data_IF_357010081517
#
_entry.id   IF_357010081517
#
_cell.length_a   1.000
_cell.length_b   1.000
_cell.length_c   1.000
_cell.angle_alpha   90.00
_cell.angle_beta   90.00
_cell.angle_gamma   90.00
#
_symmetry.space_group_name_H-M   'P 1'
#
loop_
_entity.id
_entity.type
_entity.pdbx_description
1 polymer ?
#
# COMPACT_ATOMS: atom_id res chain seq x y z
N UNK A 1 26.32 10.64 0.82
CA UNK A 1 26.78 9.76 1.72
C UNK A 1 25.45 9.50 0.56
N UNK A 2 26.07 7.71 0.31
CA UNK A 2 25.50 6.57 -0.91
C UNK A 2 24.77 6.26 0.18
N UNK A 3 23.37 6.02 -0.65
CA UNK A 3 22.34 4.98 0.10
C UNK A 3 23.02 3.21 0.03
N UNK A 4 22.83 2.99 1.51
CA UNK A 4 23.59 1.68 0.77
C UNK A 4 22.29 0.34 0.90
N UNK A 5 22.17 -0.54 0.42
CA UNK A 5 20.87 -1.87 0.69
C UNK A 5 21.52 -3.01 0.74
N UNK A 6 21.69 -3.46 1.73
CA UNK A 6 22.00 -5.34 2.13
C UNK A 6 21.56 -6.25 1.53
N UNK A 7 21.91 -7.29 1.45
CA UNK A 7 21.78 -8.41 0.39
C UNK A 7 21.07 -8.70 0.58
N UNK A 8 19.84 -9.38 -0.30
CA UNK A 8 18.26 -10.44 0.18
C UNK A 8 18.15 -11.13 1.08
N UNK A 9 17.65 -11.42 1.76
CA UNK A 9 17.36 -12.32 2.69
C UNK A 9 16.36 -13.32 2.77
N UNK A 10 16.03 -13.68 3.01
CA UNK A 10 14.82 -14.95 2.60
C UNK A 10 14.26 -16.03 4.23
N UNK A 11 12.84 -15.66 4.23
CA UNK A 11 12.55 -16.30 5.57
C UNK A 11 12.75 -17.93 5.53
N UNK A 12 13.22 -17.83 6.77
CA UNK A 12 13.38 -19.64 7.19
C UNK A 12 12.22 -20.44 7.57
N UNK A 13 12.53 -21.81 7.61
CA UNK A 13 11.27 -22.54 7.73
C UNK A 13 9.58 -22.28 7.01
N UNK A 14 9.49 -21.14 5.62
CA UNK A 14 8.30 -20.91 5.56
C UNK A 14 7.52 -22.33 4.88
N UNK A 15 7.46 -23.45 4.25
CA UNK A 15 7.31 -24.31 4.20
C UNK A 15 6.56 -25.33 5.05
N UNK A 16 7.11 -25.52 6.40
CA UNK A 16 7.00 -26.08 7.32
C UNK A 16 6.00 -25.55 8.20
N UNK A 17 5.94 -23.99 8.57
CA UNK A 17 4.71 -23.57 8.85
C UNK A 17 3.35 -23.49 8.47
N UNK A 18 3.28 -23.01 7.15
CA UNK A 18 1.61 -22.71 6.50
C UNK A 18 1.18 -23.54 6.35
N UNK A 19 0.77 -25.21 7.23
CA UNK A 19 0.39 -26.24 7.45
C UNK A 19 -0.62 -25.42 8.50
N UNK A 20 -0.43 -25.08 9.32
CA UNK A 20 -0.75 -24.58 10.58
C UNK A 20 -1.78 -23.03 10.41
N UNK A 21 -2.52 -22.81 9.63
CA UNK A 21 -3.90 -21.86 10.08
C UNK A 21 -4.36 -22.15 11.24
N UNK A 22 -3.88 -21.88 12.66
CA UNK A 22 -4.35 -21.88 13.43
C UNK A 22 -4.90 -20.26 13.90
N UNK A 23 -6.08 -19.85 14.04
CA UNK A 23 -6.34 -18.23 14.48
C UNK A 23 -5.27 -17.55 15.46
N UNK A 24 -4.60 -17.05 14.78
CA UNK A 24 -3.33 -16.47 15.46
C UNK A 24 -2.27 -15.91 14.24
N UNK A 25 -1.67 -15.07 14.40
CA UNK A 25 -0.92 -15.03 13.19
C UNK A 25 0.56 -16.08 13.53
N UNK A 26 1.38 -16.24 12.28
CA UNK A 26 2.75 -16.72 12.16
C UNK A 26 4.08 -15.53 12.42
N UNK A 27 4.99 -16.75 12.94
CA UNK A 27 5.96 -15.48 13.21
C UNK A 27 7.24 -16.68 12.37
N UNK A 28 8.16 -15.87 11.64
CA UNK A 28 9.33 -16.60 11.08
C UNK A 28 10.31 -15.83 11.26
N UNK A 29 11.52 -16.78 11.57
CA UNK A 29 12.49 -16.33 11.92
C UNK A 29 13.20 -16.02 10.36
N UNK A 30 14.49 -14.87 10.23
CA UNK A 30 15.15 -14.66 9.50
C UNK A 30 16.32 -13.84 9.41
N UNK A 31 17.74 -14.15 8.59
CA UNK A 31 19.00 -13.55 8.82
C UNK A 31 19.33 -12.66 8.12
N UNK A 32 19.73 -11.75 8.50
CA UNK A 32 20.60 -10.50 7.43
C UNK A 32 21.75 -10.27 7.83
N UNK A 33 22.52 -11.06 6.86
CA UNK A 33 24.22 -10.39 6.41
C UNK A 33 24.15 -8.99 6.97
N UNK A 34 24.55 -8.74 8.13
CA UNK A 34 24.90 -6.92 8.10
C UNK A 34 26.14 -6.78 7.90
N UNK A 35 26.38 -5.30 6.82
CA UNK A 35 27.82 -4.90 6.49
C UNK A 35 27.55 -3.60 7.21
N UNK A 36 28.71 -3.52 8.20
CA UNK A 36 28.72 -2.60 8.91
C UNK A 36 28.75 -1.18 8.16
N UNK A 37 28.81 -1.10 7.05
CA UNK A 37 28.86 0.26 6.14
C UNK A 37 27.56 0.79 6.13
N UNK A 38 27.03 0.35 5.89
CA UNK A 38 25.29 -0.01 6.08
C UNK A 38 24.49 1.07 7.36
N UNK A 39 25.36 0.88 8.30
CA UNK A 39 24.88 1.72 9.59
C UNK A 39 23.53 1.31 9.63
N UNK A 40 22.82 2.01 10.82
CA UNK A 40 21.83 1.66 11.35
C UNK A 40 20.76 1.37 10.39
N UNK A 41 20.01 0.67 10.37
CA UNK A 41 18.83 -0.42 8.73
C UNK A 41 17.41 1.21 9.64
N UNK A 42 16.74 1.58 8.41
CA UNK A 42 15.79 2.77 8.76
C UNK A 42 14.67 2.53 8.43
N UNK A 43 15.04 1.30 7.11
CA UNK A 43 14.04 0.66 6.38
C UNK A 43 14.35 -0.62 5.76
N UNK A 44 12.85 -1.33 5.50
CA UNK A 44 13.14 -2.82 4.71
C UNK A 44 12.39 -2.58 3.40
N UNK A 45 13.00 -3.38 2.14
CA UNK A 45 12.34 -3.81 0.90
C UNK A 45 11.59 -5.55 1.50
N UNK A 46 10.35 -5.49 0.75
CA UNK A 46 10.05 -6.36 0.78
C UNK A 46 9.27 -7.17 -0.49
N UNK A 47 9.81 -8.41 -1.16
CA UNK A 47 9.34 -8.81 -2.22
C UNK A 47 8.48 -10.17 -1.52
N UNK A 48 6.87 -9.96 -2.18
CA UNK A 48 6.07 -11.08 -2.01
C UNK A 48 6.43 -11.96 -3.74
N UNK A 49 7.05 -13.37 -3.20
CA UNK A 49 7.14 -14.20 -4.34
C UNK A 49 6.18 -15.42 -4.64
N UNK A 50 5.36 -15.41 -3.54
CA UNK A 50 4.43 -16.15 -3.44
C UNK A 50 2.92 -15.84 -4.61
N UNK A 51 2.05 -16.40 -4.68
CA UNK A 51 1.07 -16.99 -5.43
C UNK A 51 0.22 -15.85 -4.98
N UNK A 52 -0.45 -15.87 -3.34
CA UNK A 52 -1.50 -15.38 -2.87
C UNK A 52 -0.63 -14.20 -2.03
N UNK A 53 -1.30 -13.21 -1.51
CA UNK A 53 -1.31 -12.22 -0.58
C UNK A 53 -1.05 -12.46 1.13
N UNK A 54 -0.17 -12.00 1.73
CA UNK A 54 -0.61 -12.16 3.31
C UNK A 54 -0.25 -11.06 4.04
N UNK A 55 -0.72 -10.90 4.98
CA UNK A 55 -0.86 -9.72 6.21
C UNK A 55 0.50 -9.52 6.82
N UNK A 56 1.55 -8.43 6.47
CA UNK A 56 2.34 -8.34 7.43
C UNK A 56 1.90 -7.35 7.92
N UNK A 57 2.58 -7.83 9.86
CA UNK A 57 2.27 -7.47 11.16
C UNK A 57 3.14 -6.36 11.57
N UNK A 58 4.27 -7.13 11.33
CA UNK A 58 5.86 -6.53 12.02
C UNK A 58 6.69 -6.94 11.62
N UNK A 59 8.29 -6.65 11.76
CA UNK A 59 9.46 -7.22 11.43
C UNK A 59 10.15 -6.53 12.75
N UNK A 60 10.95 -7.51 13.20
CA UNK A 60 11.60 -6.38 14.84
C UNK A 60 12.95 -7.77 14.29
N UNK A 61 14.16 -6.68 14.38
CA UNK A 61 15.43 -7.26 13.94
C UNK A 61 16.17 -7.39 15.46
N UNK A 62 16.08 -8.06 16.06
CA UNK A 62 17.44 -8.58 17.20
C UNK A 62 18.74 -8.24 17.01
N UNK A 63 19.11 -8.37 17.93
CA UNK A 63 21.39 -8.37 17.71
C UNK A 63 21.49 -7.63 16.59
N UNK A 64 20.83 -5.90 16.88
CA UNK A 64 21.74 -5.29 15.74
C UNK A 64 22.92 -4.29 16.55
N UNK A 65 24.07 -4.68 15.93
CA UNK A 65 25.32 -4.09 16.43
C UNK A 65 25.36 -2.62 16.81
N UNK A 66 25.87 -2.87 18.18
CA UNK A 66 25.60 -0.99 18.95
C UNK A 66 24.21 -0.32 18.72
N UNK A 67 23.32 -1.47 18.63
CA UNK A 67 21.88 -0.67 19.18
C UNK A 67 21.13 -1.58 19.48
N UNK A 68 19.78 -0.51 20.18
CA UNK A 68 18.96 -2.25 20.40
C UNK A 68 18.17 -2.39 19.61
N UNK A 69 16.98 -3.49 19.61
CA UNK A 69 16.18 -3.96 18.94
C UNK A 69 15.28 -3.00 18.07
N UNK A 70 15.29 -3.27 16.70
CA UNK A 70 14.84 -2.49 15.81
C UNK A 70 13.03 -2.77 15.42
N UNK A 71 12.37 -2.06 15.60
CA UNK A 71 10.93 -2.19 15.07
C UNK A 71 10.31 -1.85 14.26
N UNK A 72 9.63 -2.38 13.20
CA UNK A 72 9.08 -2.15 12.31
C UNK A 72 7.64 -2.19 12.32
N UNK A 73 6.43 -1.69 11.97
CA UNK A 73 5.31 -1.70 12.52
C UNK A 73 4.01 -1.72 10.85
N UNK A 74 4.12 -2.80 10.29
CA UNK A 74 4.38 -2.85 8.95
C UNK A 74 2.22 -2.46 8.77
N UNK A 75 1.42 -3.42 9.46
CA UNK A 75 0.14 -3.21 9.70
C UNK A 75 -0.78 -3.50 8.29
N UNK A 76 -0.05 -4.52 7.58
CA UNK A 76 -0.49 -3.80 5.45
C UNK A 76 -0.57 -5.43 5.40
N UNK A 77 -1.31 -5.79 4.37
CA UNK A 77 -1.43 -6.87 3.10
C UNK A 77 -0.09 -6.53 2.41
N UNK A 78 0.58 -7.48 1.64
CA UNK A 78 1.89 -7.88 0.62
C UNK A 78 0.68 -8.83 -0.30
N UNK A 79 0.84 -8.22 -1.59
CA UNK A 79 0.15 -8.82 -2.77
C UNK A 79 1.37 -9.08 -3.47
N UNK A 80 1.51 -10.62 -4.17
CA UNK A 80 2.47 -10.88 -5.04
C UNK A 80 2.97 -10.00 -5.58
N UNK A 81 4.75 -10.13 -5.88
CA UNK A 81 5.46 -8.10 -6.60
C UNK A 81 5.16 -8.36 -7.63
N UNK A 82 4.93 -9.07 -8.42
CA UNK A 82 4.27 -9.00 -9.94
C UNK A 82 3.24 -7.64 -10.13
N UNK A 83 2.92 -7.28 -8.87
CA UNK A 83 1.76 -6.50 -8.84
C UNK A 83 1.76 -5.05 -8.47
N UNK A 84 3.07 -4.87 -8.14
CA UNK A 84 3.92 -3.49 -7.95
C UNK A 84 4.96 -2.72 -9.10
N UNK A 85 4.89 -1.72 -9.18
CA UNK A 85 5.62 -0.84 -9.67
C UNK A 85 7.23 -1.12 -9.17
N UNK A 86 7.31 -1.38 -8.18
CA UNK A 86 8.90 -1.45 -7.05
C UNK A 86 8.15 -2.03 -5.96
N UNK A 87 9.26 -3.09 -5.51
CA UNK A 87 9.17 -3.56 -3.99
C UNK A 87 8.22 -2.86 -2.51
N UNK A 88 8.04 -3.21 -2.06
CA UNK A 88 6.94 -2.88 -1.33
C UNK A 88 8.53 -2.28 0.10
N UNK A 89 7.91 -1.18 0.46
CA UNK A 89 8.73 -0.43 1.83
C UNK A 89 8.88 -0.61 3.10
N UNK A 90 8.86 -0.62 4.32
CA UNK A 90 8.25 -0.69 5.45
C UNK A 90 9.58 0.08 6.42
N UNK A 91 9.61 1.42 7.27
CA UNK A 91 9.96 2.18 7.55
C UNK A 91 10.36 1.83 9.62
N UNK A 92 10.97 1.87 10.07
CA UNK A 92 11.13 1.52 11.69
C UNK A 92 10.09 2.64 11.83
N UNK A 93 9.68 2.16 13.56
CA UNK A 93 8.76 3.20 13.87
C UNK A 93 9.37 4.00 14.70
N UNK A 94 10.47 5.01 14.13
CA UNK A 94 10.90 5.72 14.50
C UNK A 94 10.11 7.14 13.65
N UNK A 95 9.65 7.99 14.60
CA UNK A 95 9.05 9.19 14.13
C UNK A 95 10.36 10.86 13.49
N UNK A 96 10.06 11.49 12.52
CA UNK A 96 10.97 12.21 12.06
C UNK A 96 10.14 13.32 11.50
N UNK A 97 10.10 14.77 11.76
CA UNK A 97 9.71 15.38 11.01
C UNK A 97 10.33 15.52 9.55
N UNK A 98 9.62 16.27 8.66
CA UNK A 98 10.73 15.99 6.97
C UNK A 98 11.96 16.87 7.01
N UNK A 99 12.19 17.69 7.64
CA UNK A 99 14.20 18.39 7.96
C UNK A 99 14.53 17.35 8.88
N UNK A 100 13.89 16.35 9.80
CA UNK A 100 15.03 15.66 10.42
C UNK A 100 14.76 14.59 9.93
N UNK A 101 14.42 13.84 9.11
CA UNK A 101 14.57 12.80 8.48
C UNK A 101 15.76 12.46 8.29
N UNK A 102 16.82 11.26 7.99
CA UNK A 102 17.64 10.97 7.58
C UNK A 102 17.93 10.54 5.93
N UNK A 103 18.78 11.51 5.67
CA UNK A 103 19.29 11.46 4.13
C UNK A 103 19.40 10.28 2.99
N UNK A 104 19.63 9.60 3.98
CA UNK A 104 19.04 8.00 2.81
C UNK A 104 18.01 7.09 3.29
N UNK A 105 17.23 7.89 4.04
CA UNK A 105 15.86 7.44 4.02
C UNK A 105 14.80 8.31 2.91
N UNK A 106 15.31 9.63 2.73
CA UNK A 106 14.36 10.73 2.04
C UNK A 106 13.81 10.09 0.84
N UNK A 107 14.89 9.41 -0.39
CA UNK A 107 14.53 9.09 -1.88
C UNK A 107 13.35 7.59 -1.38
N UNK A 108 13.55 6.95 -0.33
CA UNK A 108 12.30 5.65 -0.30
C UNK A 108 11.24 6.83 0.31
N UNK A 109 11.29 7.82 1.24
CA UNK A 109 9.76 8.25 1.53
C UNK A 109 8.93 8.63 0.25
N UNK A 110 10.04 9.68 -0.77
CA UNK A 110 9.56 10.18 -1.52
C UNK A 110 8.73 9.30 -2.45
N UNK A 111 9.33 8.37 -3.10
CA UNK A 111 8.92 7.24 -3.88
C UNK A 111 7.98 6.78 -3.28
N UNK A 112 7.53 6.25 -1.98
CA UNK A 112 6.66 5.72 -1.44
C UNK A 112 5.30 6.76 -1.32
N UNK A 113 5.69 7.91 -0.92
CA UNK A 113 4.67 9.31 -1.24
C UNK A 113 4.25 9.11 -2.62
N UNK A 114 4.69 8.88 -3.59
CA UNK A 114 4.51 9.37 -5.00
C UNK A 114 3.76 7.96 -5.65
N UNK A 115 4.11 6.88 -4.99
CA UNK A 115 3.33 5.13 -5.44
C UNK A 115 2.16 5.40 -4.81
N UNK A 116 1.66 6.41 -3.49
CA UNK A 116 0.25 6.59 -2.68
C UNK A 116 -0.44 7.22 -3.56
N UNK A 117 0.33 8.14 -4.50
CA UNK A 117 -0.90 9.50 -5.52
C UNK A 117 -1.03 8.46 -6.63
N UNK A 118 -2.36 8.78 -6.80
CA UNK A 118 -2.59 8.52 -8.24
C UNK A 118 -1.87 9.40 -9.84
N UNK A 119 -1.57 8.93 -10.38
CA UNK A 119 -1.65 9.53 -11.77
C UNK A 119 -3.32 10.23 -12.18
N UNK A 120 -4.06 10.11 -11.73
CA UNK A 120 -5.24 10.73 -12.03
C UNK A 120 -6.31 9.38 -13.35
N UNK A 121 -5.44 8.23 -13.49
CA UNK A 121 -5.72 7.65 -14.49
C UNK A 121 -6.36 6.19 -14.62
N UNK A 122 -6.93 5.29 -15.39
CA UNK A 122 -7.09 4.07 -14.51
C UNK A 122 -8.22 3.48 -13.40
N UNK A 123 -8.58 2.50 -13.78
CA UNK A 123 -9.15 1.71 -13.09
C UNK A 123 -8.38 1.31 -11.47
N UNK A 124 -8.87 1.28 -10.38
CA UNK A 124 -7.98 0.95 -9.24
C UNK A 124 -8.38 -0.24 -8.81
N UNK A 125 -7.15 -1.28 -8.44
CA UNK A 125 -7.41 -2.78 -8.33
C UNK A 125 -7.36 -2.85 -6.82
N UNK A 126 -7.79 -3.89 -6.23
CA UNK A 126 -7.76 -4.43 -5.11
C UNK A 126 -6.54 -4.34 -4.05
N UNK A 127 -5.16 -4.63 -5.25
CA UNK A 127 -4.09 -4.40 -4.32
C UNK A 127 -3.45 -3.15 -4.53
N UNK A 128 -4.15 -2.32 -5.27
CA UNK A 128 -3.25 -0.31 -5.24
C UNK A 128 -3.32 0.04 -3.90
N UNK A 129 -2.60 0.42 -3.26
CA UNK A 129 -2.68 2.10 -2.27
C UNK A 129 -2.74 2.87 -2.79
N UNK A 130 -3.54 3.70 -3.90
CA UNK A 130 -3.25 4.57 -4.73
C UNK A 130 -4.30 5.49 -3.65
N UNK A 131 -4.10 6.73 -3.17
CA UNK A 131 -4.98 7.61 -2.47
C UNK A 131 -5.61 9.10 -3.65
N UNK A 132 -6.08 8.93 -4.04
CA UNK A 132 -7.13 10.26 -4.84
C UNK A 132 -8.44 10.80 -4.90
N UNK A 133 -8.69 11.65 -5.25
CA UNK A 133 -10.02 12.31 -5.03
C UNK A 133 -11.52 12.02 -6.03
N UNK A 134 -12.49 11.77 -6.18
CA UNK A 134 -12.87 12.05 -7.09
C UNK A 134 -14.57 13.14 -6.35
N UNK A 135 -15.88 13.16 -7.28
CA UNK A 135 -16.78 13.64 -6.73
C UNK A 135 -17.79 12.56 -6.34
N UNK A 136 -18.79 12.49 -5.92
CA UNK A 136 -19.99 12.09 -5.59
C UNK A 136 -20.70 11.67 -6.90
N UNK A 137 -20.55 10.82 -7.74
CA UNK A 137 -20.77 10.72 -9.33
C UNK A 137 -21.23 9.31 -9.52
N UNK A 138 -20.98 8.60 -8.54
CA UNK A 138 -21.42 6.74 -7.98
C UNK A 138 -22.12 6.73 -7.35
N UNK A 139 -23.46 7.49 -7.41
CA UNK A 139 -24.86 7.07 -6.36
C UNK A 139 -25.73 6.77 -7.66
N UNK A 140 -25.67 7.39 -8.62
CA UNK A 140 -27.05 7.27 -9.51
C UNK A 140 -26.61 6.07 -10.30
N UNK A 141 -27.67 5.08 -11.15
CA UNK A 141 -27.05 4.46 -12.24
C UNK A 141 -28.35 4.45 -13.39
N UNK A 142 -28.25 5.74 -14.25
CA UNK A 142 -28.97 5.42 -14.98
C UNK A 142 -28.85 5.34 -16.36
N UNK A 143 -28.20 4.43 -16.22
CA UNK A 143 -28.57 3.31 -17.11
C UNK A 143 -29.51 2.12 -16.80
N UNK A 144 -29.94 2.18 -16.28
CA UNK A 144 -31.30 1.22 -15.25
C UNK A 144 -32.27 2.43 -15.43
N UNK A 145 -32.22 3.50 -16.37
CA UNK A 145 -32.93 4.57 -16.73
C UNK A 145 -33.45 5.89 -15.85
N UNK A 146 -34.10 6.76 -15.61
CA UNK A 146 -34.16 8.06 -15.09
C UNK A 146 -34.61 7.99 -14.08
N UNK A 147 -35.46 7.13 -13.14
CA UNK A 147 -35.52 7.26 -11.79
C UNK A 147 -34.80 6.94 -11.11
N UNK A 148 -33.39 5.84 -11.80
CA UNK A 148 -32.19 6.11 -10.84
C UNK A 148 -30.92 7.02 -11.28
N UNK A 149 -31.62 7.33 -12.02
CA UNK A 149 -30.43 9.04 -12.33
C UNK A 149 -30.11 9.66 -10.61
N UNK A 150 -28.91 10.35 -10.39
CA UNK A 150 -28.67 11.23 -9.41
C UNK A 150 -27.87 12.35 -9.79
N UNK A 151 -27.98 13.37 -9.32
CA UNK A 151 -27.07 14.65 -9.72
C UNK A 151 -25.40 14.45 -9.17
N UNK A 152 -24.94 14.78 -9.30
CA UNK A 152 -23.56 14.32 -9.47
C UNK A 152 -23.17 15.87 -7.97
N UNK A 153 -22.76 15.28 -6.63
CA UNK A 153 -22.10 16.16 -5.66
C UNK A 153 -20.58 16.12 -5.70
N UNK A 154 -20.64 17.60 -5.46
CA UNK A 154 -19.14 18.10 -5.90
C UNK A 154 -19.06 19.04 -6.83
N UNK A 155 -17.75 20.10 -6.82
CA UNK A 155 -17.33 20.55 -7.98
C UNK A 155 -18.08 21.68 -8.88
N UNK A 156 -19.28 22.20 -8.33
CA UNK A 156 -20.00 23.22 -8.19
C UNK A 156 -20.64 23.90 -7.47
N UNK A 157 -21.42 24.87 -7.58
CA UNK A 157 -21.52 26.16 -6.44
C UNK A 157 -23.15 25.75 -6.15
N UNK A 158 -23.91 25.07 -7.02
CA UNK A 158 -25.01 24.60 -6.84
C UNK A 158 -25.12 23.55 -6.04
N UNK A 159 -24.09 22.44 -6.42
CA UNK A 159 -23.93 20.88 -5.07
C UNK A 159 -22.84 21.35 -4.79
N UNK A 160 -22.50 21.64 -3.63
CA UNK A 160 -20.77 22.03 -2.66
C UNK A 160 -21.23 20.40 -2.19
N UNK A 161 -19.71 19.73 -2.18
CA UNK A 161 -19.86 18.54 -1.43
C UNK A 161 -18.25 18.14 -0.86
N UNK A 162 -17.94 17.42 0.00
CA UNK A 162 -16.60 16.64 0.21
C UNK A 162 -16.32 15.91 -0.67
N UNK A 163 -15.37 15.38 -1.47
CA UNK A 163 -14.31 14.99 -2.10
C UNK A 163 -14.58 13.03 -1.37
N UNK A 164 -14.78 11.80 -2.30
CA UNK A 164 -14.50 10.74 -2.04
C UNK A 164 -13.50 10.24 -2.19
N UNK A 165 -12.73 9.30 -1.98
CA UNK A 165 -12.01 8.27 -2.87
C UNK A 165 -11.77 7.98 -4.02
N UNK A 166 -10.93 8.31 -4.68
CA UNK A 166 -10.93 8.26 -6.25
C UNK A 166 -11.59 6.15 -6.61
N UNK A 167 -11.99 6.02 -7.27
CA UNK A 167 -12.27 4.59 -7.79
C UNK A 167 -11.86 3.78 -9.23
N UNK A 168 -11.88 4.79 -10.03
CA UNK A 168 -11.67 5.09 -11.52
C UNK A 168 -12.58 4.18 -12.22
N UNK A 169 -13.16 3.69 -11.98
CA UNK A 169 -14.04 3.09 -12.39
C UNK A 169 -14.65 3.81 -13.58
N UNK A 170 -15.29 3.00 -14.77
CA UNK A 170 -15.59 4.03 -16.18
C UNK A 170 -16.68 4.63 -16.12
N UNK A 171 -17.17 5.44 -17.26
CA UNK A 171 -18.43 6.18 -16.93
C UNK A 171 -19.51 5.46 -17.27
N UNK A 172 -20.64 5.63 -16.91
CA UNK A 172 -22.01 5.15 -17.21
C UNK A 172 -22.74 5.37 -18.69
N UNK A 173 -22.76 4.31 -19.53
CA UNK A 173 -23.18 4.45 -20.83
C UNK A 173 -23.90 5.51 -21.53
N UNK A 174 -24.73 5.64 -20.67
CA UNK A 174 -26.01 6.81 -20.82
C UNK A 174 -25.53 8.44 -20.53
N UNK A 175 -24.05 8.54 -19.52
CA UNK A 175 -24.21 10.00 -18.84
C UNK A 175 -22.39 9.67 -18.63
N UNK A 176 -21.86 10.15 -18.91
CA UNK A 176 -20.41 10.65 -19.10
C UNK A 176 -19.56 10.96 -17.52
N UNK A 177 -20.70 12.07 -16.90
CA UNK A 177 -20.51 12.67 -16.06
C UNK A 177 -20.64 11.55 -14.62
N UNK A 178 -21.38 10.35 -14.70
CA UNK A 178 -21.99 9.55 -13.83
C UNK A 178 -20.49 8.13 -13.99
N UNK A 179 -19.95 7.43 -13.11
CA UNK A 179 -19.35 6.51 -12.82
C UNK A 179 -20.30 5.27 -12.17
N UNK A 180 -19.79 3.98 -13.25
CA UNK A 180 -20.60 2.99 -12.68
C UNK A 180 -20.18 2.59 -11.24
N UNK A 181 -21.57 1.58 -10.32
CA UNK A 181 -21.24 1.73 -8.63
C UNK A 181 -20.40 0.61 -8.75
N UNK A 182 -19.92 0.22 -8.31
CA UNK A 182 -19.56 -0.89 -7.50
C UNK A 182 -20.69 -1.95 -7.59
N UNK A 183 -20.66 -2.60 -8.76
CA UNK A 183 -21.61 -4.08 -8.50
C UNK A 183 -20.86 -5.24 -7.26
N UNK A 184 -21.70 -5.20 -6.69
CA UNK A 184 -21.45 -6.33 -5.36
C UNK A 184 -21.76 -7.69 -6.37
N UNK A 185 -20.82 -8.44 -7.14
CA UNK A 185 -20.93 -9.65 -7.04
C UNK A 185 -20.87 -10.59 -6.13
N UNK A 186 -22.12 -11.35 -5.74
CA UNK A 186 -21.86 -12.11 -4.93
C UNK A 186 -20.54 -13.29 -4.83
N UNK A 187 -19.76 -13.42 -3.99
CA UNK A 187 -19.10 -14.56 -4.07
C UNK A 187 -19.53 -15.55 -3.64
#
# INVERSE_FOLDING_TARGET
MSMLLGKEAYLEDWNSTITSAVAGGSKFDVNFDFEEEIGLPGAFLIKNNHYSEFYLKTLTLEHVPGHDRLHFVCGSWVYPDKKYDKPRVFFTNKTYLPHEMPKPLLQYTEQELMALRSNGQGELQEWDRVYDYAYYNDLGNPDKGPKYARPVLGGSAKYPYPRRGRTGRPPTKSVHETHQEKMHGSH
#
